data_IF_668459150808
#
_entry.id   IF_668459150808
#
_cell.length_a   1.000
_cell.length_b   1.000
_cell.length_c   1.000
_cell.angle_alpha   90.00
_cell.angle_beta   90.00
_cell.angle_gamma   90.00
#
_symmetry.space_group_name_H-M   'P 1'
#
loop_
_entity.id
_entity.type
_entity.pdbx_description
1 polymer ?
#
# COMPACT_ATOMS: atom_id res chain seq x y z
N UNK A 1 2.43 -21.94 30.19
CA UNK A 1 2.88 -22.87 28.89
C UNK A 1 4.28 -24.09 29.59
N UNK A 2 4.98 -23.66 30.46
CA UNK A 2 6.00 -24.50 31.19
C UNK A 2 5.31 -26.17 31.79
N UNK A 3 4.07 -25.38 32.19
CA UNK A 3 3.51 -26.64 33.17
C UNK A 3 2.90 -27.47 31.65
N UNK A 4 1.98 -27.12 30.74
CA UNK A 4 1.74 -27.77 29.87
C UNK A 4 2.70 -28.51 29.12
N UNK A 5 3.88 -27.85 28.86
CA UNK A 5 4.87 -28.67 28.14
C UNK A 5 5.45 -29.87 28.72
N UNK A 6 5.65 -29.90 30.08
CA UNK A 6 6.09 -30.69 31.51
C UNK A 6 5.38 -31.55 30.95
N UNK A 7 3.73 -31.64 31.60
CA UNK A 7 3.04 -32.57 31.38
C UNK A 7 2.53 -33.54 29.86
N UNK A 8 2.79 -32.63 28.65
CA UNK A 8 2.63 -33.22 27.46
C UNK A 8 4.28 -34.76 27.30
N UNK A 9 5.57 -33.89 27.69
CA UNK A 9 6.66 -34.26 28.01
C UNK A 9 6.55 -35.27 28.90
N UNK A 10 5.97 -35.66 29.75
CA UNK A 10 5.50 -36.61 31.03
C UNK A 10 4.98 -37.72 30.98
N UNK A 11 3.83 -37.55 29.65
CA UNK A 11 3.06 -38.03 29.46
C UNK A 11 3.58 -39.10 28.46
N UNK A 12 4.37 -38.35 27.39
CA UNK A 12 4.80 -39.33 26.24
C UNK A 12 5.97 -40.40 26.75
N UNK A 13 6.55 -40.07 28.28
CA UNK A 13 7.41 -40.92 28.64
C UNK A 13 6.72 -41.88 29.11
N UNK A 14 5.52 -41.72 30.03
CA UNK A 14 4.35 -43.10 30.86
C UNK A 14 3.58 -43.66 29.89
N UNK A 15 3.40 -43.65 28.53
CA UNK A 15 2.42 -44.75 28.15
C UNK A 15 1.53 -43.84 28.45
N UNK A 16 0.58 -42.85 28.98
CA UNK A 16 -0.58 -42.80 29.10
C UNK A 16 -2.02 -42.19 28.04
N UNK A 17 -2.52 -43.04 27.45
CA UNK A 17 -3.23 -42.31 26.80
C UNK A 17 -3.94 -40.68 27.14
N UNK A 18 -3.50 -40.16 26.27
CA UNK A 18 -3.80 -38.60 26.58
C UNK A 18 -5.49 -38.46 25.75
N UNK A 19 -6.49 -37.69 26.75
CA UNK A 19 -7.68 -37.41 25.95
C UNK A 19 -7.12 -36.84 24.94
N UNK A 20 -8.11 -37.25 23.42
CA UNK A 20 -7.74 -36.34 22.46
C UNK A 20 -8.45 -34.55 22.69
N UNK A 21 -9.60 -34.89 23.96
CA UNK A 21 -10.04 -33.58 24.29
C UNK A 21 -8.78 -32.56 25.32
N UNK A 22 -8.03 -33.08 25.51
CA UNK A 22 -7.22 -32.37 26.14
C UNK A 22 -6.16 -32.04 25.31
N UNK A 23 -5.64 -33.05 24.53
CA UNK A 23 -5.01 -32.27 23.51
C UNK A 23 -5.63 -31.00 22.50
N UNK A 24 -6.77 -31.70 21.79
CA UNK A 24 -7.48 -30.75 21.49
C UNK A 24 -7.69 -29.20 22.66
N UNK A 25 -7.79 -29.01 23.64
CA UNK A 25 -8.05 -27.81 24.96
C UNK A 25 -6.68 -27.06 24.61
N UNK A 26 -5.77 -28.28 24.68
CA UNK A 26 -4.53 -27.46 25.06
C UNK A 26 -4.15 -26.87 23.54
N UNK A 27 -4.51 -27.58 22.56
CA UNK A 27 -3.82 -26.65 21.20
C UNK A 27 -4.70 -25.73 20.74
N UNK A 28 -6.07 -25.43 21.56
CA UNK A 28 -6.88 -24.57 21.64
C UNK A 28 -6.36 -23.30 22.23
N UNK A 29 -6.34 -23.49 23.52
CA UNK A 29 -5.40 -22.71 23.96
C UNK A 29 -3.83 -22.05 23.77
N UNK A 30 -2.96 -22.76 22.98
CA UNK A 30 -2.38 -22.46 22.11
C UNK A 30 -2.52 -21.49 20.64
N UNK A 31 -3.31 -21.88 20.00
CA UNK A 31 -3.70 -20.97 19.52
C UNK A 31 -4.27 -19.83 19.55
N UNK A 32 -5.55 -19.59 20.89
CA UNK A 32 -6.29 -18.93 21.57
C UNK A 32 -5.11 -17.41 22.13
N UNK A 33 -3.41 -17.64 22.72
CA UNK A 33 -2.67 -17.08 22.81
C UNK A 33 -1.49 -17.49 21.69
N UNK A 34 -1.49 -17.58 20.48
CA UNK A 34 -0.77 -17.23 19.52
C UNK A 34 -1.14 -15.96 18.84
N UNK A 35 0.13 -14.99 19.36
CA UNK A 35 -0.03 -13.79 19.41
C UNK A 35 -0.25 -13.02 17.88
N UNK A 36 -1.77 -12.74 17.32
CA UNK A 36 -1.26 -11.73 15.92
C UNK A 36 -0.47 -10.53 15.60
N UNK A 37 -0.09 -10.83 14.87
CA UNK A 37 0.95 -9.56 14.20
C UNK A 37 -0.31 -8.68 14.34
N UNK A 38 -1.26 -8.80 13.58
CA UNK A 38 -2.42 -7.68 13.52
C UNK A 38 -3.48 -8.20 13.66
N UNK A 39 -4.41 -7.49 14.20
CA UNK A 39 -6.05 -7.61 14.23
C UNK A 39 -6.92 -6.50 13.42
N UNK A 40 -7.56 -7.10 12.93
CA UNK A 40 -8.64 -6.23 11.92
C UNK A 40 -10.14 -6.24 12.47
N UNK A 41 -11.25 -5.52 12.56
CA UNK A 41 -12.29 -5.15 13.39
C UNK A 41 -13.08 -4.23 12.12
N UNK A 42 -14.46 -5.14 11.83
CA UNK A 42 -15.27 -3.89 10.60
C UNK A 42 -16.08 -3.26 12.05
N UNK A 43 -16.01 -2.25 12.51
CA UNK A 43 -17.25 -1.32 12.89
C UNK A 43 -18.03 -0.96 12.77
N UNK A 44 -18.59 -0.74 11.13
CA UNK A 44 -19.60 -0.51 10.85
C UNK A 44 -19.58 -0.80 8.88
N UNK A 45 -20.73 -0.91 8.24
CA UNK A 45 -20.90 -1.64 6.99
C UNK A 45 -22.21 -0.54 6.45
N UNK A 46 -22.25 0.10 5.12
CA UNK A 46 -23.04 0.56 4.49
C UNK A 46 -23.58 -0.21 3.61
N UNK A 47 -24.77 -0.29 3.85
CA UNK A 47 -25.86 -1.37 3.76
C UNK A 47 -26.11 -1.43 2.17
N UNK A 48 -26.56 -2.71 1.13
CA UNK A 48 -25.68 -3.08 -0.19
C UNK A 48 -24.65 -2.80 -0.70
N UNK A 49 -23.84 -2.32 0.34
CA UNK A 49 -22.38 -1.97 -0.44
C UNK A 49 -21.56 -3.31 0.01
N UNK A 50 -19.93 -3.10 -1.05
CA UNK A 50 -18.95 -3.75 -0.28
C UNK A 50 -18.21 -2.60 0.99
N UNK A 51 -18.78 -1.07 1.27
CA UNK A 51 -18.07 -0.35 1.86
C UNK A 51 -17.97 -0.32 3.49
N UNK A 52 -16.87 -0.36 3.95
CA UNK A 52 -16.92 -0.46 5.31
C UNK A 52 -15.92 0.24 6.19
N UNK A 53 -16.18 0.75 7.58
CA UNK A 53 -15.41 1.25 8.30
C UNK A 53 -14.77 0.23 9.55
N UNK A 54 -13.70 0.50 9.71
CA UNK A 54 -12.96 -0.54 11.44
C UNK A 54 -11.80 -0.05 11.38
N UNK A 55 -11.21 -0.60 12.08
CA UNK A 55 -9.69 -0.62 12.55
C UNK A 55 -8.75 -1.99 12.35
N UNK A 56 -7.49 -1.31 11.79
CA UNK A 56 -6.43 -2.38 12.01
C UNK A 56 -5.66 -2.02 13.36
N UNK A 57 -5.46 -3.23 13.86
CA UNK A 57 -4.59 -2.90 15.27
C UNK A 57 -3.49 -3.98 15.24
N UNK A 58 -2.41 -3.05 14.87
CA UNK A 58 -0.67 -3.28 14.64
C UNK A 58 0.46 -3.26 16.31
N UNK A 59 1.63 -3.90 16.21
CA UNK A 59 1.82 -3.30 17.42
C UNK A 59 2.01 -1.88 17.81
N UNK A 60 2.30 -0.65 16.71
CA UNK A 60 2.84 0.01 17.04
C UNK A 60 1.57 1.06 16.84
N UNK A 61 0.54 0.73 16.75
CA UNK A 61 -1.06 1.76 17.04
C UNK A 61 -1.56 1.15 15.99
N UNK A 62 -2.78 1.65 15.90
CA UNK A 62 -4.46 1.64 15.48
C UNK A 62 -4.55 1.86 13.79
N UNK A 63 -4.79 1.91 12.95
CA UNK A 63 -4.71 2.53 11.59
C UNK A 63 -6.67 2.20 11.73
N UNK A 64 -7.50 3.15 11.48
CA UNK A 64 -8.89 4.09 11.20
C UNK A 64 -9.07 3.53 9.68
N UNK A 65 -9.75 2.38 9.49
CA UNK A 65 -10.30 2.28 8.34
C UNK A 65 -11.55 2.75 7.71
N UNK A 66 -11.69 3.13 6.53
CA UNK A 66 -10.41 3.73 5.00
C UNK A 66 -9.56 4.50 5.63
N UNK A 67 -8.63 4.52 5.38
CA UNK A 67 -7.33 5.31 5.78
C UNK A 67 -6.05 5.33 4.68
N UNK A 68 -5.61 6.29 4.31
CA UNK A 68 -4.57 6.81 3.52
C UNK A 68 -3.25 6.55 4.13
N UNK A 69 -2.13 5.31 3.28
CA UNK A 69 -0.66 5.18 3.34
C UNK A 69 0.12 6.41 2.85
N UNK A 70 0.48 7.07 4.05
CA UNK A 70 1.59 7.95 2.97
C UNK A 70 2.48 7.26 2.66
N UNK A 71 2.92 7.65 1.20
CA UNK A 71 4.44 7.28 0.68
C UNK A 71 5.54 7.74 0.84
N UNK A 72 6.07 6.77 1.90
CA UNK A 72 7.83 6.95 2.49
C UNK A 72 8.70 6.08 2.01
N UNK A 73 8.74 5.97 0.32
CA UNK A 73 10.18 5.09 -0.27
C UNK A 73 10.71 4.94 0.27
N UNK A 74 12.08 5.96 0.39
CA UNK A 74 13.63 5.48 1.47
C UNK A 74 13.36 6.20 2.75
N UNK A 75 12.69 5.28 3.42
CA UNK A 75 12.24 6.07 4.74
C UNK A 75 12.22 7.13 4.80
N UNK A 76 11.47 8.23 3.83
CA UNK A 76 11.02 9.60 4.09
C UNK A 76 9.93 9.58 3.52
N UNK A 77 9.23 10.28 3.85
CA UNK A 77 8.30 10.80 3.13
C UNK A 77 8.92 12.20 2.29
N UNK A 78 8.82 12.38 1.02
CA UNK A 78 9.71 13.56 0.34
C UNK A 78 9.34 14.76 0.80
N UNK A 79 10.35 15.29 1.39
CA UNK A 79 9.83 16.75 1.65
C UNK A 79 9.29 17.46 2.79
N UNK A 80 8.84 16.08 3.74
CA UNK A 80 8.13 16.35 5.25
C UNK A 80 9.16 15.83 6.03
N UNK A 81 9.09 16.17 6.97
CA UNK A 81 9.41 15.71 8.13
C UNK A 81 7.96 14.97 8.77
N UNK A 82 8.43 13.55 9.88
CA UNK A 82 7.64 12.91 10.37
C UNK A 82 6.75 13.49 11.45
N UNK A 83 7.01 14.93 12.16
CA UNK A 83 6.49 15.85 12.64
C UNK A 83 5.12 16.25 11.81
N UNK A 84 5.29 16.46 10.58
CA UNK A 84 4.47 17.11 9.27
C UNK A 84 3.42 16.34 8.76
N UNK A 85 4.20 15.32 8.80
CA UNK A 85 3.16 14.08 8.27
C UNK A 85 2.19 13.29 9.54
N UNK A 86 2.47 13.34 10.40
CA UNK A 86 1.35 13.00 11.99
C UNK A 86 0.80 14.55 11.75
N UNK A 87 1.19 15.56 11.35
CA UNK A 87 -0.08 17.23 11.36
C UNK A 87 -0.78 16.98 10.52
N UNK A 88 -0.39 16.62 9.56
CA UNK A 88 -1.57 16.07 8.32
C UNK A 88 -2.59 15.35 8.38
N UNK A 89 -2.19 14.04 9.47
CA UNK A 89 -3.01 13.24 9.94
C UNK A 89 -2.88 11.78 9.33
N UNK A 90 -1.91 12.07 8.91
CA UNK A 90 -0.90 10.08 8.85
C UNK A 90 -0.55 9.65 9.25
N UNK A 91 -1.82 8.42 9.36
CA UNK A 91 -1.76 7.32 10.29
C UNK A 91 -0.74 6.72 10.03
N UNK A 92 -0.17 6.11 9.14
CA UNK A 92 0.84 5.53 8.49
C UNK A 92 1.51 5.25 7.36
N UNK A 93 2.77 4.67 7.38
CA UNK A 93 3.90 5.15 6.33
C UNK A 93 4.15 3.81 5.94
N UNK A 94 4.36 4.07 4.02
CA UNK A 94 4.72 2.73 3.47
C UNK A 94 6.00 3.18 3.18
N UNK A 95 7.03 1.91 3.36
CA UNK A 95 8.56 2.28 2.56
C UNK A 95 8.50 1.20 1.57
N UNK A 96 9.48 1.46 0.39
CA UNK A 96 10.02 0.54 -0.30
C UNK A 96 10.71 -0.43 -0.30
N UNK A 97 10.81 -2.10 -0.48
CA UNK A 97 11.68 -2.84 0.28
C UNK A 97 12.77 -2.71 -1.15
N UNK A 98 12.79 -2.26 -2.50
CA UNK A 98 13.79 -2.39 -3.40
C UNK A 98 14.66 -1.17 -3.26
N UNK A 99 14.24 -0.02 -2.85
CA UNK A 99 15.01 1.06 -2.51
C UNK A 99 15.82 1.00 -1.04
N UNK A 100 14.93 0.74 -0.20
CA UNK A 100 16.03 0.38 1.12
C UNK A 100 17.40 -1.22 0.75
N UNK A 101 16.38 -1.70 0.29
CA UNK A 101 17.68 -3.12 0.05
C UNK A 101 18.99 -2.37 -0.65
N UNK A 102 18.92 -1.53 -1.45
CA UNK A 102 19.53 -0.70 -2.01
C UNK A 102 20.77 0.30 -1.29
N UNK A 103 20.16 0.92 -0.85
CA UNK A 103 20.59 2.24 0.20
C UNK A 103 19.18 2.34 1.14
N UNK A 104 19.84 2.46 2.36
CA UNK A 104 21.39 1.84 3.25
C UNK A 104 21.11 0.78 3.18
N UNK A 105 20.62 -0.30 2.85
CA UNK A 105 20.81 -1.75 3.22
C UNK A 105 19.50 -2.10 4.29
N UNK A 106 19.14 -2.90 4.18
CA UNK A 106 18.24 -3.53 5.03
C UNK A 106 19.04 -3.93 6.74
N UNK A 107 20.26 -4.17 6.43
CA UNK A 107 21.21 -4.26 7.75
C UNK A 107 21.23 -3.22 8.41
N UNK A 108 21.39 -2.35 8.30
CA UNK A 108 21.60 -0.84 8.80
C UNK A 108 20.44 -0.77 9.26
N UNK A 109 19.10 -0.69 8.36
CA UNK A 109 17.31 -0.60 9.03
C UNK A 109 17.93 -1.32 10.23
N UNK A 110 18.05 -2.71 10.20
CA UNK A 110 17.30 -3.52 10.99
C UNK A 110 18.58 -3.53 12.56
N UNK A 111 19.80 -2.86 12.74
CA UNK A 111 20.61 -2.13 13.30
C UNK A 111 19.83 -0.60 14.09
N UNK A 112 19.44 -0.40 13.35
CA UNK A 112 18.53 0.90 14.04
C UNK A 112 17.41 0.55 14.90
N UNK A 113 16.96 -0.88 14.94
CA UNK A 113 15.66 -1.26 15.61
C UNK A 113 14.65 -1.19 14.07
N UNK A 114 14.90 -1.01 13.43
CA UNK A 114 13.72 -1.14 12.35
C UNK A 114 13.16 0.13 11.97
N UNK A 115 12.39 0.02 10.94
CA UNK A 115 12.02 1.19 10.10
C UNK A 115 11.36 2.36 10.84
N UNK A 116 10.51 2.06 11.87
CA UNK A 116 9.87 3.32 12.60
C UNK A 116 10.79 4.26 13.39
N UNK A 117 12.46 2.94 14.21
CA UNK A 117 13.21 3.79 15.02
C UNK A 117 14.13 4.69 13.94
N UNK A 118 14.18 4.08 13.10
CA UNK A 118 15.33 4.41 11.97
C UNK A 118 14.78 6.26 11.04
N UNK A 119 13.36 6.01 10.98
CA UNK A 119 12.50 7.47 10.41
C UNK A 119 12.48 8.45 11.42
N UNK A 120 12.17 7.74 13.20
CA UNK A 120 11.75 8.54 13.74
C UNK A 120 10.44 8.87 14.39
N UNK A 121 9.94 7.96 13.49
CA UNK A 121 8.25 7.34 13.64
C UNK A 121 7.91 6.13 14.60
N UNK A 122 6.54 6.38 15.30
CA UNK A 122 6.35 5.44 16.57
C UNK A 122 5.26 4.89 15.79
N UNK A 123 4.81 5.60 14.85
CA UNK A 123 3.53 5.01 13.86
C UNK A 123 3.41 3.67 13.08
N UNK A 124 1.86 2.78 13.04
CA UNK A 124 2.57 1.66 12.04
C UNK A 124 2.89 1.89 10.83
N UNK A 125 3.70 0.71 10.52
CA UNK A 125 4.51 0.71 9.01
C UNK A 125 4.49 -0.17 8.26
N UNK A 126 4.44 -0.08 6.99
CA UNK A 126 4.30 -0.75 5.74
C UNK A 126 5.01 -1.19 4.96
N UNK A 127 5.86 -2.30 4.11
CA UNK A 127 6.41 -2.51 3.48
C UNK A 127 5.98 -3.08 2.20
N UNK A 128 6.28 -2.50 0.89
CA UNK A 128 6.37 -3.49 -0.25
C UNK A 128 7.07 -4.30 -0.56
N UNK A 129 6.77 -5.43 -1.55
CA UNK A 129 7.68 -6.43 -2.03
C UNK A 129 9.12 -6.22 -2.59
N UNK A 130 9.22 -5.27 -3.28
CA UNK A 130 9.88 -4.42 -3.98
C UNK A 130 9.77 -4.81 -5.45
N UNK A 131 8.79 -5.73 -5.95
CA UNK A 131 8.23 -6.12 -7.04
C UNK A 131 8.43 -5.36 -8.02
N UNK A 132 7.34 -4.31 -8.00
CA UNK A 132 6.90 -3.45 -8.43
C UNK A 132 8.00 -2.54 -9.76
N UNK A 133 9.02 -2.43 -8.89
CA UNK A 133 10.22 -2.07 -9.06
C UNK A 133 11.09 -2.50 -10.29
N UNK A 134 11.33 -3.86 -10.00
CA UNK A 134 12.05 -4.69 -10.51
C UNK A 134 11.18 -4.71 -11.57
N UNK A 135 10.17 -4.61 -12.20
CA UNK A 135 8.99 -4.71 -13.32
C UNK A 135 9.23 -4.09 -13.75
N UNK A 136 8.46 -2.55 -13.46
CA UNK A 136 9.11 -1.21 -14.03
C UNK A 136 9.91 -0.43 -14.36
N UNK A 137 11.24 -0.92 -13.69
CA UNK A 137 12.30 -0.19 -14.23
C UNK A 137 12.62 -1.08 -15.51
N UNK A 138 12.64 -2.49 -15.69
CA UNK A 138 13.07 -3.16 -16.85
C UNK A 138 11.93 -2.60 -17.80
N UNK A 139 10.97 -1.65 -17.70
CA UNK A 139 9.91 -1.10 -18.36
C UNK A 139 10.87 0.39 -18.77
N UNK A 140 10.52 0.93 -17.78
CA UNK A 140 10.98 2.38 -17.39
C UNK A 140 11.57 3.19 -17.68
N UNK A 141 13.35 2.38 -18.31
CA UNK A 141 14.56 3.12 -18.75
C UNK A 141 14.64 4.12 -19.72
N UNK A 142 13.76 3.52 -20.19
CA UNK A 142 13.31 4.52 -21.51
C UNK A 142 11.98 5.41 -21.55
N UNK A 143 11.45 5.70 -20.96
CA UNK A 143 9.96 6.52 -20.64
C UNK A 143 9.40 6.60 -19.42
N UNK A 144 9.33 7.70 -18.16
CA UNK A 144 8.58 7.85 -17.24
C UNK A 144 7.05 7.34 -17.26
N UNK A 145 7.02 5.98 -17.06
CA UNK A 145 5.64 5.42 -16.69
C UNK A 145 5.46 5.44 -15.34
N UNK A 146 4.23 6.14 -15.28
CA UNK A 146 3.62 6.12 -14.38
C UNK A 146 2.82 4.91 -14.00
N UNK A 147 2.05 4.40 -12.44
CA UNK A 147 1.53 3.50 -12.57
C UNK A 147 0.13 3.33 -13.07
N UNK A 148 -0.27 4.64 -13.20
CA UNK A 148 -1.38 5.20 -13.95
C UNK A 148 -1.16 5.78 -15.16
N UNK A 149 -1.68 4.81 -16.31
CA UNK A 149 -0.64 4.94 -17.24
C UNK A 149 -1.40 6.41 -18.55
N UNK A 150 -0.78 7.69 -18.01
CA UNK A 150 -0.97 9.29 -18.66
C UNK A 150 -0.14 8.91 -19.92
N UNK A 151 -0.51 7.64 -21.08
CA UNK A 151 0.03 7.53 -22.24
C UNK A 151 -0.28 8.34 -23.13
N UNK A 152 0.46 9.30 -24.16
CA UNK A 152 0.22 9.76 -24.92
C UNK A 152 0.50 8.15 -26.27
N UNK A 153 -0.27 8.15 -26.90
CA UNK A 153 0.44 7.19 -28.19
C UNK A 153 1.77 7.24 -28.56
N UNK A 154 2.42 6.09 -28.52
CA UNK A 154 3.94 5.74 -28.86
C UNK A 154 4.20 3.52 -28.48
N UNK A 155 4.13 3.67 -29.25
CA UNK A 155 4.89 1.94 -29.67
C UNK A 155 5.11 1.27 -28.57
N UNK A 156 3.99 0.68 -27.32
CA UNK A 156 4.08 -0.33 -26.95
C UNK A 156 4.70 -1.51 -27.17
N UNK A 157 4.67 -2.15 -28.42
CA UNK A 157 5.58 -3.25 -28.95
C UNK A 157 7.26 -3.25 -28.68
N UNK A 158 7.87 -2.43 -28.72
CA UNK A 158 9.18 -1.90 -28.62
C UNK A 158 9.58 -1.55 -26.97
N UNK A 159 8.26 -1.23 -26.18
CA UNK A 159 8.94 -1.01 -24.34
C UNK A 159 9.54 -2.44 -23.88
N UNK A 160 7.91 -3.32 -24.61
CA UNK A 160 8.39 -4.78 -23.73
C UNK A 160 9.39 -5.31 -24.24
N UNK A 161 10.23 -5.35 -25.44
CA UNK A 161 10.88 -6.08 -25.78
C UNK A 161 12.28 -5.81 -25.07
N UNK A 162 12.27 -4.34 -24.58
CA UNK A 162 13.44 -3.53 -24.02
C UNK A 162 13.50 -4.04 -22.82
N UNK A 163 11.97 -3.96 -22.35
CA UNK A 163 12.12 -4.41 -20.69
C UNK A 163 12.32 -6.13 -20.40
N UNK A 164 12.51 -6.98 -21.20
CA UNK A 164 13.33 -8.36 -21.15
C UNK A 164 14.75 -8.28 -20.81
N UNK A 165 15.25 -7.15 -20.86
CA UNK A 165 16.79 -7.28 -21.23
C UNK A 165 17.61 -6.71 -19.95
N UNK A 166 16.24 -6.04 -19.07
CA UNK A 166 16.89 -5.74 -17.70
C UNK A 166 16.77 -6.51 -16.40
N UNK A 167 15.34 -7.08 -16.53
CA UNK A 167 15.21 -7.67 -15.74
C UNK A 167 14.89 -9.26 -16.67
N UNK A 168 14.92 -10.55 -15.80
CA UNK A 168 14.74 -11.41 -15.99
C UNK A 168 14.14 -12.04 -14.83
N UNK A 169 12.86 -13.02 -15.19
CA UNK A 169 11.45 -13.44 -14.01
C UNK A 169 11.87 -15.32 -14.51
N UNK A 170 11.86 -15.42 -13.39
CA UNK A 170 12.07 -17.31 -13.75
C UNK A 170 10.80 -17.58 -11.97
N UNK A 171 10.65 -19.04 -12.19
CA UNK A 171 9.80 -19.38 -10.98
C UNK A 171 10.58 -19.32 -9.86
N UNK A 172 12.02 -19.37 -9.86
CA UNK A 172 12.78 -18.90 -8.67
C UNK A 172 12.58 -17.14 -8.09
N UNK A 173 12.67 -16.78 -8.88
CA UNK A 173 12.46 -15.22 -8.81
C UNK A 173 12.79 -14.40 -10.01
N UNK A 174 12.97 -13.13 -9.60
CA UNK A 174 13.54 -12.14 -10.74
C UNK A 174 14.86 -11.47 -10.49
N UNK A 175 15.77 -11.85 -11.14
CA UNK A 175 17.00 -11.25 -11.73
C UNK A 175 16.96 -9.67 -12.29
N UNK A 176 17.38 -8.65 -11.72
CA UNK A 176 17.32 -7.37 -12.04
C UNK A 176 18.88 -6.95 -12.04
N UNK A 177 19.42 -5.78 -12.91
CA UNK A 177 20.23 -5.14 -13.08
C UNK A 177 19.72 -3.57 -11.73
N UNK A 178 21.65 -3.76 -10.84
CA UNK A 178 20.88 -2.60 -9.56
C UNK A 178 20.90 -1.30 -10.74
N UNK A 179 20.67 -0.08 -10.19
CA UNK A 179 20.73 1.07 -11.47
C UNK A 179 21.95 2.18 -10.23
N UNK A 180 22.54 1.12 -8.75
CA UNK A 180 23.23 2.48 -8.35
C UNK A 180 24.92 1.81 -8.55
N UNK A 181 25.13 0.79 -8.98
CA UNK A 181 26.20 -0.11 -8.80
C UNK A 181 26.28 -1.01 -10.56
N UNK A 182 25.07 -1.37 -11.15
CA UNK A 182 25.02 -2.31 -12.03
C UNK A 182 25.41 -3.28 -12.12
N UNK A 183 25.36 -3.94 -10.84
CA UNK A 183 25.15 -5.68 -10.72
C UNK A 183 24.18 -5.98 -10.65
N UNK A 184 24.29 -7.24 -10.94
CA UNK A 184 23.03 -8.30 -11.03
C UNK A 184 22.40 -8.65 -9.60
N UNK A 185 21.29 -8.88 -9.39
CA UNK A 185 21.00 -8.68 -8.11
C UNK A 185 19.84 -9.89 -8.18
N UNK A 186 19.63 -10.80 -7.74
CA UNK A 186 18.43 -12.19 -7.56
C UNK A 186 17.75 -12.08 -6.67
N UNK A 187 16.33 -11.52 -6.64
CA UNK A 187 14.99 -11.28 -6.03
C UNK A 187 13.96 -12.53 -5.69
N UNK A 188 14.14 -13.51 -4.44
CA UNK A 188 13.50 -14.44 -4.27
C UNK A 188 12.13 -13.93 -3.73
N UNK A 189 11.54 -14.48 -3.28
CA UNK A 189 10.42 -14.62 -2.23
C UNK A 189 11.13 -14.66 -0.84
N UNK A 190 11.36 -15.80 -0.42
CA UNK A 190 12.37 -16.09 0.88
C UNK A 190 13.19 -15.04 1.13
N UNK A 191 14.18 -14.14 0.07
CA UNK A 191 14.88 -13.00 0.23
C UNK A 191 13.99 -11.52 0.43
N UNK A 192 12.76 -11.71 -0.59
CA UNK A 192 11.81 -10.82 -0.04
C UNK A 192 11.23 -10.48 1.13
N UNK A 193 11.18 -11.92 1.67
CA UNK A 193 10.61 -12.25 3.41
C UNK A 193 11.82 -11.46 3.78
N UNK A 194 12.91 -11.88 3.91
CA UNK A 194 14.07 -11.75 4.97
C UNK A 194 14.42 -10.02 4.79
N UNK A 195 14.59 -9.30 3.70
CA UNK A 195 14.87 -8.52 3.57
C UNK A 195 13.34 -7.51 4.38
N UNK A 196 12.11 -7.73 4.25
CA UNK A 196 10.97 -6.71 4.74
C UNK A 196 11.16 -7.16 6.07
N UNK A 197 11.29 -8.26 6.66
CA UNK A 197 11.75 -8.21 8.38
C UNK A 197 12.80 -8.08 8.93
N UNK A 198 13.97 -8.01 7.89
CA UNK A 198 15.14 -6.74 8.69
C UNK A 198 14.57 -5.51 8.66
N UNK A 199 14.42 -4.66 7.60
CA UNK A 199 13.44 -3.85 7.59
C UNK A 199 12.33 -3.39 8.69
N UNK A 200 11.41 -4.36 9.91
CA UNK A 200 10.74 -4.75 10.30
C UNK A 200 9.43 -3.45 10.35
N UNK A 201 8.91 -3.56 9.11
CA UNK A 201 7.89 -2.92 9.60
C UNK A 201 6.49 -3.66 9.80
N UNK A 202 6.00 -3.11 10.43
CA UNK A 202 3.94 -4.01 10.96
C UNK A 202 3.66 -5.03 10.07
N UNK A 203 3.50 -4.65 8.43
CA UNK A 203 3.04 -5.17 7.50
C UNK A 203 3.89 -4.98 6.48
N UNK A 204 3.83 -6.55 5.91
CA UNK A 204 4.29 -6.75 4.21
C UNK A 204 3.41 -7.44 3.77
N UNK A 205 4.02 -7.24 2.10
CA UNK A 205 3.98 -7.73 0.76
C UNK A 205 4.36 -8.96 0.62
N UNK A 206 3.92 -9.80 0.32
CA UNK A 206 4.13 -11.34 -0.61
C UNK A 206 4.81 -10.70 -1.87
N UNK A 207 5.51 -11.05 -2.42
CA UNK A 207 6.65 -10.93 -3.55
C UNK A 207 5.49 -11.40 -4.90
N UNK A 208 5.33 -10.64 -5.59
CA UNK A 208 4.30 -10.66 -6.91
C UNK A 208 5.36 -10.51 -8.25
N UNK A 209 4.64 -11.12 -9.47
CA UNK A 209 4.89 -10.51 -10.58
C UNK A 209 3.79 -9.39 -10.82
N UNK A 210 3.58 -8.26 -11.34
CA UNK A 210 3.30 -7.52 -11.95
C UNK A 210 3.02 -7.65 -13.42
N UNK A 211 2.26 -7.45 -14.45
CA UNK A 211 2.48 -7.31 -15.32
C UNK A 211 2.10 -6.16 -16.72
N UNK A 212 2.65 -6.18 -17.55
CA UNK A 212 2.09 -4.88 -18.42
C UNK A 212 0.80 -4.67 -18.36
N UNK A 213 -0.25 -3.72 -18.81
CA UNK A 213 -1.41 -3.58 -18.70
C UNK A 213 -2.20 -4.00 -20.31
N UNK A 214 -1.33 -4.39 -21.08
CA UNK A 214 -1.95 -4.83 -22.37
C UNK A 214 -1.29 -6.55 -22.43
N UNK A 215 -0.64 -6.64 -21.68
CA UNK A 215 -0.25 -8.37 -22.07
C UNK A 215 -0.86 -9.20 -22.39
N UNK A 216 -0.52 -10.00 -23.28
CA UNK A 216 -1.29 -11.33 -23.54
C UNK A 216 -2.14 -12.16 -22.45
N UNK A 217 -3.36 -12.91 -22.81
CA UNK A 217 -3.85 -13.43 -21.84
C UNK A 217 -2.88 -14.56 -21.24
N UNK A 218 -2.42 -15.32 -21.64
CA UNK A 218 -1.65 -15.95 -21.75
C UNK A 218 0.19 -16.01 -21.11
N UNK A 219 -0.06 -14.54 -21.12
CA UNK A 219 1.15 -14.20 -20.46
C UNK A 219 0.64 -13.86 -18.83
N UNK A 220 -0.39 -12.94 -19.09
CA UNK A 220 -1.01 -12.66 -17.45
C UNK A 220 -1.51 -14.05 -16.40
N UNK A 221 -1.61 -15.32 -17.17
CA UNK A 221 -2.07 -16.18 -16.52
C UNK A 221 -0.67 -17.13 -16.37
N UNK A 222 0.58 -16.76 -17.12
CA UNK A 222 1.31 -17.42 -16.42
C UNK A 222 2.67 -16.22 -15.24
N UNK A 223 2.11 -15.22 -15.40
CA UNK A 223 2.43 -14.73 -14.28
C UNK A 223 1.60 -14.58 -12.90
N UNK A 224 0.61 -14.94 -12.75
CA UNK A 224 -0.65 -15.05 -11.58
C UNK A 224 0.07 -16.27 -10.99
N UNK A 225 0.43 -17.67 -11.97
CA UNK A 225 0.37 -18.73 -11.25
C UNK A 225 1.91 -18.57 -10.46
N UNK A 226 2.59 -17.78 -11.22
CA UNK A 226 4.54 -17.61 -10.89
C UNK A 226 3.64 -16.97 -9.47
N UNK A 227 3.15 -15.86 -9.35
CA UNK A 227 2.41 -14.95 -7.99
C UNK A 227 2.27 -16.12 -7.01
N UNK A 228 1.09 -17.12 -7.41
CA UNK A 228 0.97 -17.60 -6.62
C UNK A 228 1.97 -18.89 -5.50
N UNK A 229 2.58 -19.12 -6.58
CA UNK A 229 3.73 -19.95 -5.72
C UNK A 229 4.89 -19.31 -5.24
N UNK A 230 4.95 -17.97 -5.42
CA UNK A 230 5.86 -17.18 -4.75
C UNK A 230 5.22 -16.61 -3.51
N UNK A 231 3.52 -16.23 -3.74
CA UNK A 231 2.69 -16.43 -2.49
C UNK A 231 3.21 -17.04 -1.20
N UNK A 232 3.10 -18.77 -1.95
CA UNK A 232 3.14 -19.73 -0.74
C UNK A 232 4.38 -19.78 -0.48
N UNK A 233 5.96 -19.85 -0.86
CA UNK A 233 7.13 -19.46 -0.49
C UNK A 233 6.85 -18.45 0.60
N UNK A 234 6.64 -17.64 0.38
CA UNK A 234 6.60 -16.00 1.08
C UNK A 234 6.05 -16.34 2.27
N UNK A 235 5.04 -17.29 2.64
CA UNK A 235 4.15 -17.77 3.21
C UNK A 235 4.79 -18.67 4.41
N UNK A 236 5.99 -19.34 3.86
CA UNK A 236 6.71 -20.47 4.63
C UNK A 236 7.52 -19.66 5.13
N UNK A 237 8.55 -18.71 4.43
CA UNK A 237 9.43 -18.05 5.18
C UNK A 237 9.00 -16.99 6.08
N UNK A 238 7.90 -16.41 5.89
CA UNK A 238 7.56 -15.27 6.97
C UNK A 238 6.91 -15.80 7.97
N UNK A 239 6.52 -17.02 8.01
CA UNK A 239 6.33 -17.94 9.07
C UNK A 239 7.24 -18.18 10.33
N UNK A 240 8.31 -18.70 9.52
CA UNK A 240 9.43 -19.07 10.05
C UNK A 240 10.35 -18.04 10.52
N UNK A 241 10.13 -17.05 10.05
CA UNK A 241 11.19 -15.71 10.35
C UNK A 241 9.76 -15.18 11.71
N UNK A 242 8.64 -14.82 11.69
CA UNK A 242 8.03 -14.79 12.66
C UNK A 242 8.38 -15.76 13.93
N UNK A 243 8.26 -17.25 13.78
CA UNK A 243 8.49 -18.12 15.07
C UNK A 243 10.24 -17.54 15.06
N UNK A 244 11.16 -17.28 14.80
CA UNK A 244 12.55 -16.71 15.34
C UNK A 244 12.14 -15.39 16.20
N UNK A 245 11.54 -14.46 15.56
CA UNK A 245 10.85 -12.93 16.32
C UNK A 245 10.39 -13.22 17.51
N UNK A 246 9.30 -14.65 17.67
CA UNK A 246 8.38 -14.79 19.31
C UNK A 246 9.53 -15.78 20.13
N UNK A 247 10.57 -16.17 19.33
CA UNK A 247 11.63 -16.81 20.29
C UNK A 247 12.49 -15.98 20.95
N UNK A 248 12.31 -14.85 20.02
CA UNK A 248 13.34 -13.43 20.75
C UNK A 248 13.01 -12.61 21.93
N UNK A 249 11.29 -12.96 21.43
CA UNK A 249 10.28 -11.53 22.37
C UNK A 249 9.79 -10.55 21.19
N UNK A 250 10.04 -10.10 20.47
CA UNK A 250 10.03 -9.55 19.30
C UNK A 250 8.61 -9.42 19.03
N UNK A 251 8.00 -8.19 18.49
CA UNK A 251 6.47 -7.94 17.92
C UNK A 251 6.70 -9.13 16.83
N UNK A 252 5.53 -9.91 16.19
CA UNK A 252 5.16 -10.01 15.06
C UNK A 252 5.11 -9.16 14.05
N UNK A 253 4.86 -9.71 12.93
CA UNK A 253 5.11 -8.99 11.45
C UNK A 253 4.31 -9.52 10.75
N UNK A 254 2.83 -9.18 9.78
CA UNK A 254 1.64 -8.96 8.97
C UNK A 254 2.61 -9.46 7.50
N UNK A 255 1.50 -10.12 7.28
CA UNK A 255 1.94 -10.47 5.36
C UNK A 255 0.85 -10.64 4.94
N UNK A 256 0.64 -9.69 3.95
CA UNK A 256 -0.55 -9.23 2.96
C UNK A 256 0.00 -10.17 1.50
N UNK A 257 -1.27 -11.32 0.90
CA UNK A 257 -1.21 -11.66 0.19
C UNK A 257 -1.49 -10.63 -1.01
N UNK A 258 -0.74 -11.08 -2.33
CA UNK A 258 -0.89 -9.79 -3.72
C UNK A 258 -1.68 -10.37 -4.45
N UNK A 259 -3.22 -9.84 -4.86
CA UNK A 259 -4.18 -10.29 -5.82
C UNK A 259 -3.45 -9.96 -7.31
N UNK A 260 -3.16 -10.87 -8.10
CA UNK A 260 -2.82 -10.50 -9.31
C UNK A 260 -4.11 -10.88 -10.59
N UNK A 261 -3.77 -10.53 -11.83
CA UNK A 261 -4.65 -10.99 -12.81
C UNK A 261 -5.41 -9.61 -14.07
N UNK A 262 -4.30 -8.81 -13.90
CA UNK A 262 -4.48 -7.42 -14.58
C UNK A 262 -6.28 -7.01 -14.96
N UNK A 263 -6.87 -6.98 -16.11
CA UNK A 263 -7.95 -6.94 -15.67
C UNK A 263 -9.16 -7.69 -16.56
N UNK A 264 -9.00 -9.31 -16.03
CA UNK A 264 -9.35 -10.15 -16.52
C UNK A 264 -10.45 -10.82 -15.47
N UNK A 265 -11.38 -10.22 -15.57
CA UNK A 265 -11.96 -10.86 -14.18
C UNK A 265 -11.74 -12.29 -13.81
N UNK A 266 -12.21 -12.99 -14.71
CA UNK A 266 -11.78 -14.48 -14.23
C UNK A 266 -10.21 -15.21 -13.53
N UNK A 267 -9.52 -14.03 -14.25
CA UNK A 267 -8.11 -14.37 -13.59
C UNK A 267 -7.91 -13.63 -12.16
N UNK A 268 -8.69 -12.38 -11.87
CA UNK A 268 -8.84 -11.69 -10.12
C UNK A 268 -9.40 -12.88 -9.73
N UNK A 269 -10.91 -13.07 -9.81
CA UNK A 269 -11.32 -13.95 -8.97
C UNK A 269 -11.00 -15.12 -8.40
N UNK A 270 -10.16 -15.95 -9.39
CA UNK A 270 -9.03 -17.06 -9.26
C UNK A 270 -8.04 -16.58 -8.53
N UNK A 271 -6.93 -15.55 -8.30
CA UNK A 271 -5.92 -15.36 -7.65
C UNK A 271 -6.61 -14.77 -6.18
N UNK A 272 -7.65 -14.05 -5.96
CA UNK A 272 -8.58 -13.67 -4.79
C UNK A 272 -9.18 -15.23 -4.10
N UNK A 273 -9.60 -16.06 -4.54
CA UNK A 273 -9.78 -17.16 -4.04
C UNK A 273 -8.90 -18.24 -3.36
N UNK A 274 -7.74 -17.85 -4.42
CA UNK A 274 -6.44 -19.11 -4.20
C UNK A 274 -5.73 -18.56 -3.04
N UNK A 275 -5.69 -17.02 -2.70
CA UNK A 275 -4.80 -16.67 -1.95
C UNK A 275 -5.84 -16.12 -0.71
N UNK A 276 -7.07 -16.19 -0.62
CA UNK A 276 -8.42 -16.44 0.31
C UNK A 276 -7.88 -17.65 1.36
N UNK A 277 -7.71 -18.34 0.40
CA UNK A 277 -7.88 -20.01 1.07
C UNK A 277 -6.61 -20.13 1.90
N UNK A 278 -5.29 -18.64 2.01
CA UNK A 278 -4.54 -19.34 2.72
C UNK A 278 -4.73 -18.42 4.11
N UNK A 279 -3.73 -18.41 4.80
CA UNK A 279 -3.46 -17.82 5.93
C UNK A 279 -2.78 -16.86 5.72
N UNK A 280 -3.00 -15.57 5.40
CA UNK A 280 -2.75 -14.53 5.27
C UNK A 280 -2.94 -13.46 5.86
N UNK A 281 -2.73 -12.40 6.70
CA UNK A 281 -3.34 -11.64 7.48
C UNK A 281 -4.13 -10.24 6.72
N UNK A 282 -4.10 -10.24 5.81
CA UNK A 282 -4.73 -8.91 4.62
C UNK A 282 -4.24 -9.61 3.06
N UNK A 283 -4.55 -8.77 1.98
CA UNK A 283 -4.48 -8.31 0.71
C UNK A 283 -4.49 -7.58 0.47
N UNK A 284 -3.15 -7.28 -0.51
CA UNK A 284 -2.84 -6.34 -1.72
C UNK A 284 -3.51 -6.44 -2.95
N UNK A 285 -4.40 -5.42 -3.47
CA UNK A 285 -4.77 -5.46 -5.14
C UNK A 285 -3.75 -4.58 -5.52
N UNK A 286 -2.81 -5.71 -6.43
CA UNK A 286 -1.85 -5.45 -7.48
C UNK A 286 -2.44 -4.82 -8.67
N UNK A 287 -2.01 -4.14 -9.48
CA UNK A 287 -1.76 -4.09 -11.24
C UNK A 287 -1.72 -2.86 -11.02
N UNK A 288 -1.24 -2.35 -13.16
CA UNK A 288 -1.52 -1.20 -13.38
C UNK A 288 -2.97 -1.02 -14.06
N UNK A 289 -3.57 0.06 -13.89
CA UNK A 289 -5.06 0.44 -14.21
C UNK A 289 -5.05 1.21 -14.91
N UNK A 290 -5.79 1.01 -16.08
CA UNK A 290 -6.51 2.28 -16.99
C UNK A 290 -7.24 3.27 -16.15
N UNK A 291 -7.92 4.07 -16.42
CA UNK A 291 -9.05 5.25 -15.79
C UNK A 291 -10.22 4.15 -16.55
N UNK A 292 -11.47 4.03 -15.35
CA UNK A 292 -12.21 3.15 -15.54
C UNK A 292 -12.73 1.97 -15.12
N UNK A 293 -11.54 1.60 -14.97
CA UNK A 293 -10.91 -0.22 -14.77
C UNK A 293 -11.00 -0.25 -13.01
N UNK A 294 -10.49 0.58 -12.25
CA UNK A 294 -10.91 0.19 -10.87
C UNK A 294 -11.60 -0.13 -10.51
N UNK A 295 -13.11 0.01 -10.77
CA UNK A 295 -14.34 -0.57 -9.89
C UNK A 295 -14.57 -1.56 -10.27
N UNK A 296 -14.45 -2.22 -10.97
CA UNK A 296 -14.61 -3.57 -12.14
C UNK A 296 -13.65 -4.37 -11.02
N UNK A 297 -12.52 -4.29 -11.10
CA UNK A 297 -11.51 -5.23 -10.92
C UNK A 297 -11.12 -4.95 -9.48
N UNK A 298 -11.80 -4.28 -8.31
CA UNK A 298 -11.69 -4.00 -7.04
C UNK A 298 -13.06 -4.28 -6.58
N UNK A 299 -13.76 -4.69 -7.23
CA UNK A 299 -15.31 -5.01 -6.91
C UNK A 299 -15.57 -6.73 -7.02
N UNK A 300 -14.69 -7.49 -8.18
CA UNK A 300 -14.28 -8.85 -8.20
C UNK A 300 -13.42 -9.42 -7.60
N UNK A 301 -12.31 -8.17 -7.12
CA UNK A 301 -11.63 -9.14 -5.58
C UNK A 301 -12.08 -9.60 -4.39
N UNK A 302 -12.93 -7.88 -3.93
CA UNK A 302 -13.72 -7.21 -2.46
C UNK A 302 -14.49 -8.81 -2.74
N UNK A 303 -15.37 -8.85 -3.54
CA UNK A 303 -16.65 -10.37 -3.61
C UNK A 303 -15.84 -11.54 -3.37
N UNK A 304 -14.86 -11.92 -3.67
CA UNK A 304 -14.39 -13.17 -3.59
C UNK A 304 -13.19 -13.32 -2.44
N UNK A 305 -12.57 -12.11 -1.42
CA UNK A 305 -12.03 -12.33 -0.85
C UNK A 305 -12.56 -12.09 0.85
N UNK A 306 -11.97 -13.10 1.96
CA UNK A 306 -12.53 -13.34 3.25
C UNK A 306 -12.67 -11.85 3.46
N UNK A 307 -14.16 -11.63 4.24
CA UNK A 307 -14.46 -9.97 4.77
C UNK A 307 -13.50 -9.89 6.07
N UNK A 308 -13.27 -10.49 6.95
CA UNK A 308 -12.41 -10.85 8.16
C UNK A 308 -10.88 -10.10 8.01
N UNK A 309 -10.84 -9.95 6.69
CA UNK A 309 -9.17 -9.49 6.75
C UNK A 309 -8.75 -8.08 5.85
N UNK A 310 -7.71 -6.91 6.22
CA UNK A 310 -8.06 -5.71 5.51
C UNK A 310 -7.73 -6.25 3.79
N UNK A 311 -7.66 -5.14 3.26
CA UNK A 311 -7.80 -5.24 1.55
C UNK A 311 -7.27 -3.56 1.38
N UNK A 312 -6.16 -3.99 0.90
CA UNK A 312 -5.56 -2.75 0.74
C UNK A 312 -4.80 -2.80 -1.03
N UNK A 313 -5.25 -1.47 -1.54
CA UNK A 313 -5.39 -0.97 -3.21
C UNK A 313 -3.80 -0.39 -3.24
N UNK A 314 -3.24 -1.03 -3.66
CA UNK A 314 -1.21 -0.77 -4.15
C UNK A 314 -1.56 0.33 -4.96
N UNK A 315 -0.66 1.29 -4.48
CA UNK A 315 -0.35 2.45 -5.37
C UNK A 315 -1.51 3.20 -6.56
N UNK A 316 -2.36 3.60 -5.77
CA UNK A 316 -3.51 4.14 -6.37
C UNK A 316 -3.93 5.74 -4.97
N UNK A 317 -4.81 5.91 -5.66
CA UNK A 317 -5.24 7.52 -4.48
C UNK A 317 -4.58 8.95 -5.27
N UNK A 318 -4.38 8.57 -6.35
CA UNK A 318 -4.00 10.17 -6.55
C UNK A 318 -5.06 11.15 -7.08
N UNK A 319 -6.57 10.51 -7.55
CA UNK A 319 -7.23 11.07 -7.91
C UNK A 319 -8.48 10.99 -7.01
N UNK A 320 -9.01 11.31 -6.15
CA UNK A 320 -10.03 11.61 -5.67
C UNK A 320 -11.20 10.45 -5.70
N UNK A 321 -11.29 10.30 -6.69
CA UNK A 321 -12.44 9.50 -7.37
C UNK A 321 -12.25 7.86 -7.53
N UNK A 322 -10.81 7.35 -7.44
CA UNK A 322 -10.25 6.50 -6.82
C UNK A 322 -10.33 5.63 -5.46
N UNK A 323 -10.14 7.09 -4.38
CA UNK A 323 -11.06 6.89 -2.99
C UNK A 323 -11.89 6.25 -3.05
N UNK A 324 -12.99 7.02 -3.44
CA UNK A 324 -14.40 7.07 -3.60
C UNK A 324 -14.68 5.78 -3.57
N UNK A 325 -14.11 4.85 -4.88
CA UNK A 325 -14.55 3.86 -5.71
C UNK A 325 -14.16 2.70 -5.08
N UNK A 326 -13.10 3.16 -4.56
CA UNK A 326 -12.43 2.13 -3.91
C UNK A 326 -12.63 1.62 -2.46
N UNK A 327 -13.25 2.89 -1.88
CA UNK A 327 -14.24 2.47 -0.54
C UNK A 327 -15.56 2.19 -0.72
N UNK A 328 -16.31 2.06 -1.63
CA UNK A 328 -17.21 1.68 -1.99
C UNK A 328 -17.35 0.33 -2.55
N UNK A 329 -16.45 -0.47 -2.83
CA UNK A 329 -16.08 -1.40 -2.90
C UNK A 329 -14.84 -2.31 -2.43
N UNK A 330 -15.12 -2.08 -0.93
CA UNK A 330 -14.37 -2.96 -0.02
C UNK A 330 -13.09 -2.39 0.41
N UNK A 331 -12.32 -1.67 0.14
CA UNK A 331 -10.98 -1.23 0.64
C UNK A 331 -10.89 -0.72 1.57
N UNK A 332 -10.35 -0.90 2.30
CA UNK A 332 -10.04 -0.38 3.49
C UNK A 332 -8.52 0.39 3.86
N UNK A 333 -7.41 0.66 2.74
CA UNK A 333 -6.31 1.10 2.79
C UNK A 333 -5.54 1.12 1.30
N UNK A 334 -5.52 2.08 1.22
CA UNK A 334 -4.75 3.16 0.02
C UNK A 334 -3.15 3.78 0.26
N UNK A 335 -2.30 3.32 -0.69
CA UNK A 335 -1.00 4.17 -0.99
C UNK A 335 -0.34 5.09 -2.23
N UNK A 336 -0.23 5.91 -1.92
CA UNK A 336 0.37 6.65 -3.42
C UNK A 336 0.92 7.53 -2.82
N UNK A 337 2.39 7.38 -3.66
CA UNK A 337 3.73 8.71 -3.84
C UNK A 337 3.16 9.84 -5.04
N UNK A 338 1.83 10.14 -5.11
CA UNK A 338 1.66 11.29 -6.13
C UNK A 338 1.32 12.71 -5.37
N UNK A 339 0.70 13.15 -4.12
CA UNK A 339 1.02 13.35 -3.34
C UNK A 339 1.79 14.47 -3.12
N UNK A 340 3.11 14.12 -2.47
CA UNK A 340 4.07 14.73 -2.54
C UNK A 340 4.69 15.08 -3.55
N UNK A 341 4.75 13.80 -4.54
CA UNK A 341 5.52 14.00 -6.48
C UNK A 341 4.40 15.08 -7.04
N UNK A 342 3.13 15.35 -7.16
CA UNK A 342 2.73 16.28 -7.71
C UNK A 342 2.65 17.65 -7.18
N UNK A 343 2.87 17.65 -5.74
CA UNK A 343 3.16 18.82 -4.90
C UNK A 343 4.38 19.31 -4.92
N UNK A 344 5.69 18.44 -5.29
CA UNK A 344 6.90 18.96 -5.64
C UNK A 344 6.80 19.95 -7.50
N UNK A 345 5.81 19.13 -8.07
CA UNK A 345 5.98 19.85 -9.15
C UNK A 345 4.58 21.47 -9.93
N UNK A 346 5.05 21.59 -8.40
CA UNK A 346 3.75 22.90 -8.48
C UNK A 346 2.49 22.65 -9.07
N UNK A 347 1.89 21.03 -8.47
CA UNK A 347 0.71 20.90 -8.45
C UNK A 347 -0.21 20.12 -7.62
N UNK A 348 -1.34 21.44 -6.83
CA UNK A 348 -1.55 21.07 -6.11
C UNK A 348 -3.65 20.85 -6.17
N UNK A 349 -3.81 20.00 -5.02
CA UNK A 349 -5.12 19.48 -5.13
C UNK A 349 -6.36 20.96 -4.33
N UNK A 350 -7.49 21.08 -5.13
CA UNK A 350 -8.28 21.75 -3.88
C UNK A 350 -9.51 21.52 -3.76
N UNK A 351 -10.30 21.42 -3.30
CA UNK A 351 -11.82 20.99 -3.46
C UNK A 351 -12.39 21.48 -4.46
N UNK A 352 -12.15 22.59 -5.49
CA UNK A 352 -12.36 23.19 -6.94
C UNK A 352 -11.50 22.40 -8.06
N UNK A 353 -11.30 21.36 -7.42
CA UNK A 353 -10.17 20.75 -8.74
C UNK A 353 -8.75 20.90 -8.32
N UNK A 354 -7.92 20.85 -9.64
CA UNK A 354 -6.18 20.48 -9.09
C UNK A 354 -5.96 22.13 -9.43
N UNK A 355 -4.93 23.02 -9.60
CA UNK A 355 -3.96 23.82 -9.89
C UNK A 355 -2.73 23.67 -10.09
N UNK A 356 -2.32 24.76 -10.71
CA UNK A 356 -0.70 24.50 -10.92
C UNK A 356 -0.32 25.75 -10.42
N UNK A 357 -0.04 25.85 -9.02
CA UNK A 357 0.87 26.77 -8.56
C UNK A 357 1.89 27.73 -8.84
N UNK A 358 2.94 27.28 -10.12
CA UNK A 358 3.57 28.19 -10.93
C UNK A 358 2.74 28.83 -11.83
N UNK A 359 1.55 29.19 -12.37
CA UNK A 359 0.93 30.00 -12.82
C UNK A 359 1.27 31.21 -12.70
N UNK A 360 1.29 32.39 -13.31
CA UNK A 360 1.12 33.23 -13.54
C UNK A 360 0.36 34.52 -12.96
N UNK A 361 -1.30 33.84 -13.22
CA UNK A 361 -2.21 34.29 -12.42
C UNK A 361 -2.04 33.97 -11.01
N UNK A 362 -1.28 33.88 -9.70
CA UNK A 362 -1.35 33.52 -8.89
C UNK A 362 -0.02 34.36 -7.91
N UNK A 363 0.49 35.26 -8.38
CA UNK A 363 1.63 36.05 -8.51
C UNK A 363 1.46 37.27 -7.30
N UNK A 364 -0.01 37.69 -7.71
CA UNK A 364 -0.82 38.78 -6.74
C UNK A 364 -2.01 38.13 -6.26
N UNK A 365 -2.00 36.80 -5.68
CA UNK A 365 -3.30 35.76 -5.65
C UNK A 365 -3.03 35.88 -3.66
N UNK A 366 -3.50 36.44 -2.81
CA UNK A 366 -2.75 36.69 -1.32
C UNK A 366 -3.71 35.38 -0.77
N UNK A 367 -4.86 34.57 -1.33
CA UNK A 367 -5.75 33.82 -0.61
C UNK A 367 -4.65 32.32 -0.42
N UNK A 368 -5.01 31.25 0.61
CA UNK A 368 -4.87 30.63 0.90
C UNK A 368 -5.16 29.13 -0.38
N UNK A 369 -4.27 28.27 -0.19
CA UNK A 369 -4.37 27.67 -1.78
C UNK A 369 -5.53 26.73 -1.66
N UNK A 370 -6.35 26.70 -0.40
CA UNK A 370 -7.91 26.20 -0.18
C UNK A 370 -8.38 26.48 1.18
N UNK A 371 -9.42 27.39 0.79
CA UNK A 371 -9.94 28.33 1.81
C UNK A 371 -10.73 27.46 3.10
N UNK A 372 -10.66 26.34 3.02
CA UNK A 372 -11.38 25.16 3.25
C UNK A 372 -10.71 24.51 3.93
N UNK A 373 -9.35 24.29 3.13
CA UNK A 373 -8.31 23.40 4.06
C UNK A 373 -7.76 24.05 5.10
N UNK A 374 -7.70 23.11 6.51
CA UNK A 374 -6.78 23.46 7.66
C UNK A 374 -5.50 22.85 7.86
N UNK A 375 -4.93 22.60 7.01
CA UNK A 375 -3.07 22.26 6.81
C UNK A 375 -2.66 23.79 7.38
N UNK A 376 -1.31 23.30 7.57
CA UNK A 376 -0.22 24.94 8.30
C UNK A 376 0.12 25.45 6.96
N UNK A 377 0.19 24.70 5.66
CA UNK A 377 -0.05 25.79 4.45
C UNK A 377 -0.84 26.63 4.53
N UNK A 378 -1.86 26.45 3.99
CA UNK A 378 -3.25 27.25 4.06
C UNK A 378 -3.38 28.09 5.48
N UNK A 379 -3.13 27.81 6.41
CA UNK A 379 -3.59 28.23 7.60
C UNK A 379 -2.30 29.82 7.66
N UNK A 380 -1.05 29.44 7.09
CA UNK A 380 0.20 30.69 7.44
C UNK A 380 0.11 31.38 5.67
N UNK A 381 -0.01 30.93 4.93
CA UNK A 381 0.61 31.20 3.52
C UNK A 381 -0.42 31.04 2.22
N UNK A 382 -0.36 32.27 1.37
CA UNK A 382 -0.72 32.34 0.69
C UNK A 382 -0.19 32.10 -0.95
N UNK A 383 -1.39 31.82 -1.71
CA UNK A 383 -1.12 31.29 -3.30
C UNK A 383 0.20 32.09 -3.91
N UNK A 384 0.36 33.22 -3.63
CA UNK A 384 1.48 34.48 -4.32
C UNK A 384 2.80 33.93 -3.27
N UNK A 385 2.58 33.72 -2.14
CA UNK A 385 4.12 33.56 -1.60
C UNK A 385 4.35 31.69 -2.08
N UNK A 386 3.82 30.80 -2.40
CA UNK A 386 3.86 29.55 -2.86
C UNK A 386 4.26 29.83 -4.23
N UNK A 387 3.56 30.50 -5.28
CA UNK A 387 3.88 30.79 -6.72
C UNK A 387 5.54 31.67 -6.59
N UNK A 388 5.84 32.42 -5.79
CA UNK A 388 7.21 33.27 -6.02
C UNK A 388 8.39 32.00 -5.35
N UNK A 389 8.13 31.12 -4.14
CA UNK A 389 8.63 30.27 -3.71
C UNK A 389 9.47 28.98 -5.11
N UNK A 390 8.16 28.85 -5.53
CA UNK A 390 8.40 27.65 -7.26
C UNK A 390 9.17 28.57 -7.74
N UNK A 391 8.78 29.71 -8.13
CA UNK A 391 9.88 30.68 -9.32
C UNK A 391 11.00 31.04 -8.63
N UNK A 392 11.29 30.73 -7.73
CA UNK A 392 12.68 31.08 -7.17
C UNK A 392 13.43 29.82 -6.76
N UNK A 393 12.85 28.62 -7.18
CA UNK A 393 13.51 27.29 -7.03
C UNK A 393 13.95 27.12 -5.69
N UNK A 394 13.01 27.52 -4.63
CA UNK A 394 13.28 27.21 -3.64
C UNK A 394 12.32 25.98 -2.71
N UNK A 395 13.25 25.67 -1.64
CA UNK A 395 12.91 24.09 -1.80
C UNK A 395 11.57 24.20 -0.31
N UNK A 396 12.33 25.28 0.24
CA UNK A 396 10.14 25.47 1.00
C UNK A 396 9.26 25.47 0.43
N UNK A 397 9.11 25.59 -0.91
CA UNK A 397 7.85 25.57 -1.60
C UNK A 397 7.31 24.51 -1.86
N UNK A 398 8.26 23.22 -2.49
CA UNK A 398 8.07 22.24 -2.48
C UNK A 398 7.50 21.64 -1.16
N UNK A 399 7.98 21.34 -0.10
CA UNK A 399 7.56 21.31 1.51
C UNK A 399 6.31 21.99 1.55
N UNK A 400 6.09 23.16 1.24
CA UNK A 400 4.36 23.68 2.04
C UNK A 400 3.62 23.12 1.31
N UNK A 401 3.66 22.90 -0.18
CA UNK A 401 3.02 22.40 -1.61
C UNK A 401 3.03 21.00 -0.67
N UNK A 402 3.75 20.18 -0.12
CA UNK A 402 3.38 18.61 -0.03
C UNK A 402 2.45 18.23 1.24
N UNK A 403 3.04 19.56 2.28
CA UNK A 403 1.99 19.48 3.65
C UNK A 403 0.36 19.95 3.38
N UNK A 404 0.45 21.05 2.18
CA UNK A 404 -0.78 20.73 1.84
C UNK A 404 -1.26 19.62 0.96
N UNK A 405 -0.83 19.21 0.13
CA UNK A 405 -1.28 17.68 -1.10
C UNK A 405 -1.12 16.48 -0.06
N UNK A 406 -0.43 16.41 1.06
CA UNK A 406 -0.71 14.89 2.08
C UNK A 406 -2.16 15.27 3.01
N UNK A 407 -1.92 16.62 3.72
CA UNK A 407 -3.35 16.68 4.09
C UNK A 407 -4.72 16.59 3.33
N UNK A 408 -4.88 17.12 2.39
CA UNK A 408 -5.82 17.05 1.06
C UNK A 408 -6.81 15.75 1.22
N UNK A 409 -5.28 15.04 1.11
CA UNK A 409 -5.86 13.52 0.39
C UNK A 409 -6.16 12.58 1.83
N UNK A 410 -5.49 12.81 2.78
CA UNK A 410 -5.35 11.94 3.91
C UNK A 410 -6.97 12.77 4.52
N UNK A 411 -7.32 13.37 4.56
CA UNK A 411 -8.52 14.46 4.86
C UNK A 411 -9.76 13.90 4.76
N UNK A 412 -9.62 14.11 3.02
CA UNK A 412 -11.13 13.17 2.08
C UNK A 412 -11.20 11.86 2.17
N UNK A 413 -9.99 11.19 2.78
CA UNK A 413 -10.09 9.60 3.00
C UNK A 413 -10.87 9.86 4.81
N UNK A 414 -10.20 10.46 5.37
CA UNK A 414 -11.15 10.90 6.57
C UNK A 414 -12.37 11.10 6.35
N UNK A 415 -13.17 12.28 5.59
CA UNK A 415 -14.00 12.83 5.30
C UNK A 415 -15.10 11.63 4.77
N UNK A 416 -14.83 10.34 3.91
CA UNK A 416 -14.88 9.57 3.74
C UNK A 416 -15.65 8.33 4.55
N UNK A 417 -14.86 8.11 5.37
CA UNK A 417 -14.72 7.02 6.67
C UNK A 417 -16.22 7.83 7.67
N UNK A 418 -15.71 9.33 7.91
CA UNK A 418 -17.00 9.69 8.26
C UNK A 418 -18.39 9.74 7.66
N UNK A 419 -18.65 10.23 6.64
CA UNK A 419 -19.63 9.53 5.95
C UNK A 419 -20.05 7.90 5.76
N UNK A 420 -19.48 7.15 5.92
CA UNK A 420 -20.13 6.23 5.71
C UNK A 420 -20.21 5.50 7.36
N UNK A 421 -19.56 6.17 8.48
CA UNK A 421 -20.08 6.18 10.06
C UNK A 421 -21.88 6.50 9.69
N UNK A 422 -22.08 7.75 9.45
CA UNK A 422 -23.04 9.00 9.60
C UNK A 422 -24.23 8.41 8.56
N UNK A 423 -24.08 7.71 7.50
CA UNK A 423 -24.57 7.03 6.43
C UNK A 423 -24.84 7.92 5.16
N UNK A 424 -24.04 9.07 4.69
CA UNK A 424 -24.25 9.78 4.13
C UNK A 424 -23.44 9.98 2.87
N UNK A 425 -22.76 8.32 2.85
CA UNK A 425 -21.79 8.41 2.25
C UNK A 425 -22.12 8.49 0.24
N UNK A 426 -22.86 8.07 0.11
CA UNK A 426 -23.70 8.51 -1.44
C UNK A 426 -24.06 10.23 -1.81
N UNK A 427 -24.43 10.84 -0.80
CA UNK A 427 -23.96 12.42 -1.20
C UNK A 427 -23.16 12.92 -0.43
N UNK A 428 -22.26 12.76 0.01
CA UNK A 428 -20.67 13.15 0.11
C UNK A 428 -20.18 12.87 -1.08
N UNK A 429 -20.16 11.54 -1.66
CA UNK A 429 -19.43 11.32 -2.93
C UNK A 429 -19.48 11.69 -3.85
N UNK A 430 -21.11 12.03 -4.04
CA UNK A 430 -21.84 13.07 -5.24
C UNK A 430 -21.29 14.12 -4.95
N UNK A 431 -21.86 15.06 -4.62
CA UNK A 431 -21.16 16.63 -3.98
C UNK A 431 -19.71 16.75 -4.09
N UNK A 432 -18.90 15.99 -3.54
CA UNK A 432 -17.35 16.13 -3.99
C UNK A 432 -16.94 15.97 -5.48
N UNK A 433 -17.64 15.10 -5.90
CA UNK A 433 -16.85 14.53 -7.30
C UNK A 433 -17.53 15.87 -7.94
N UNK A 434 -19.19 16.22 -8.09
CA UNK A 434 -19.45 17.36 -8.68
C UNK A 434 -18.73 18.45 -8.69
N UNK A 435 -18.57 19.06 -7.46
CA UNK A 435 -17.08 20.01 -7.52
C UNK A 435 -15.87 20.14 -7.74
N UNK A 436 -14.97 18.69 -7.66
CA UNK A 436 -13.89 18.87 -7.99
C UNK A 436 -13.73 18.38 -9.44
N UNK A 437 -14.67 18.11 -10.18
CA UNK A 437 -14.58 17.67 -11.26
C UNK A 437 -15.08 18.74 -12.47
N UNK A 438 -16.38 18.95 -12.07
CA UNK A 438 -17.71 19.44 -12.69
C UNK A 438 -18.02 18.92 -14.63
N UNK A 439 -18.00 19.10 -15.17
CA UNK A 439 -18.37 18.16 -16.31
C UNK A 439 -17.26 17.38 -16.77
N UNK A 440 -16.12 17.34 -15.85
CA UNK A 440 -14.90 16.39 -16.39
C UNK A 440 -14.82 15.20 -15.50
N UNK A 441 -15.70 14.24 -15.32
CA UNK A 441 -15.81 13.33 -14.50
C UNK A 441 -14.78 12.33 -15.30
N UNK A 442 -14.32 11.58 -14.58
CA UNK A 442 -13.24 10.64 -14.90
C UNK A 442 -14.26 9.39 -15.45
N UNK A 443 -13.87 8.90 -16.58
CA UNK A 443 -13.91 7.50 -17.51
C UNK A 443 -14.81 6.53 -16.20
N UNK A 444 -16.26 5.96 -16.29
CA UNK A 444 -16.42 4.71 -15.10
C UNK A 444 -16.43 5.71 -14.11
N UNK A 445 -16.56 6.73 -13.47
CA UNK A 445 -17.42 7.38 -12.58
C UNK A 445 -19.21 7.77 -12.34
N UNK A 446 -19.25 7.24 -11.52
CA UNK A 446 -20.86 8.05 -11.98
C UNK A 446 -21.30 8.37 -10.56
N UNK A 447 -21.69 9.50 -10.40
CA UNK A 447 -22.22 10.52 -9.45
C UNK A 447 -23.70 9.41 -8.50
#
# INVERSE_FOLDING_TARGET
MRQCYTKILSAIDSMLIIDYHTIAKCAHAILEKMQKAITFKITHRLPSTLARAGAIQTPHGTIQTPAFIVGGTKATVKALTVEQVKACGGQSILANTYHLMQRPGAEIIHKAGGLGKFMDYDGPTFTDSGGFQIFSLGIAYKKGIDAVAHTQKGNAAQAVKSANQLAKVTDQGAQFRSHLDGKYIMMTPESSMELQHAIGADIHMAFDELTAPLAARGTIVKAMQRTHAWAERCLVRHNELNAEHLARGENLQALYGVVQGARDEVLRRQSANFLGQRNFDGYGIGGVFQPGEIADVVRWVCETLPEDKPRHLLGLGSQPADLFLGVEYGIDTFDCVAPTRQARNGALYTFDGRINISNARFREDFAPIDAECDCYTCQHHTRAYINHLFRADEILGATLASIHNERFVVRTVDQIRASLLDGTFFDFKQSFLARYYGDNLPIGVTL
#
